data_IF_439937991913
#
_entry.id   IF_439937991913
#
_cell.length_a   1.000
_cell.length_b   1.000
_cell.length_c   1.000
_cell.angle_alpha   90.00
_cell.angle_beta   90.00
_cell.angle_gamma   90.00
#
_symmetry.space_group_name_H-M   'P 1'
#
loop_
_entity.id
_entity.type
_entity.pdbx_description
1 polymer ?
#
# COMPACT_ATOMS: atom_id res chain seq x y z
N UNK A 1 -7.79 1.90 27.34
CA UNK A 1 -8.40 1.26 25.76
C UNK A 1 -7.64 1.74 24.39
N UNK A 2 -7.20 0.68 24.03
CA UNK A 2 -6.28 1.24 22.89
C UNK A 2 -7.01 1.26 21.78
N UNK A 3 -6.08 1.80 20.50
CA UNK A 3 -6.82 2.44 19.22
C UNK A 3 -5.93 2.22 18.34
N UNK A 4 -6.23 2.48 17.13
CA UNK A 4 -5.32 2.32 15.97
C UNK A 4 -5.48 3.31 14.66
N UNK A 5 -5.49 3.78 13.88
CA UNK A 5 -5.14 4.84 12.94
C UNK A 5 -4.37 4.05 11.87
N UNK A 6 -5.07 3.31 10.86
CA UNK A 6 -4.14 2.52 9.68
C UNK A 6 -4.19 3.48 8.20
N UNK A 7 -3.23 4.00 7.89
CA UNK A 7 -3.43 4.56 6.44
C UNK A 7 -2.65 3.62 4.91
N UNK A 8 -3.36 4.19 4.28
CA UNK A 8 -2.88 4.05 2.92
C UNK A 8 -3.06 2.08 2.94
N UNK A 9 -4.42 1.32 3.36
CA UNK A 9 -4.00 0.27 3.09
C UNK A 9 -4.20 -0.47 1.75
N UNK A 10 -3.40 -1.45 1.38
CA UNK A 10 -4.11 -1.89 0.04
C UNK A 10 -5.38 -2.74 -0.25
N UNK A 11 -5.87 -3.31 1.05
CA UNK A 11 -6.49 -4.83 0.53
C UNK A 11 -5.69 -6.12 -0.24
N UNK A 12 -6.61 -7.15 -0.56
CA UNK A 12 -6.08 -8.33 -0.93
C UNK A 12 -6.13 -8.23 -2.20
N UNK A 13 -4.24 -8.82 -2.49
CA UNK A 13 -3.72 -8.45 -3.66
C UNK A 13 -3.87 -9.90 -4.41
N UNK A 14 -4.60 -10.18 -5.63
CA UNK A 14 -4.58 -11.45 -6.22
C UNK A 14 -3.38 -11.86 -6.99
N UNK A 15 -2.50 -10.89 -6.95
CA UNK A 15 -0.82 -10.83 -7.79
C UNK A 15 0.14 -11.25 -6.82
N UNK A 16 -0.18 -11.20 -6.03
CA UNK A 16 0.80 -11.50 -4.39
C UNK A 16 1.83 -12.55 -4.41
N UNK A 17 0.83 -13.88 -5.00
CA UNK A 17 1.17 -15.46 -4.80
C UNK A 17 1.78 -15.39 -5.96
N UNK A 18 2.06 -14.88 -7.02
CA UNK A 18 2.66 -14.75 -8.33
C UNK A 18 3.81 -14.04 -7.93
N UNK A 19 3.94 -13.09 -7.55
CA UNK A 19 4.60 -12.26 -7.18
C UNK A 19 5.82 -12.87 -6.25
N UNK A 20 5.42 -13.86 -5.37
CA UNK A 20 6.26 -14.59 -4.18
C UNK A 20 6.94 -15.20 -5.35
N UNK A 21 6.35 -16.14 -6.15
CA UNK A 21 7.21 -17.47 -6.94
C UNK A 21 8.05 -16.82 -7.81
N UNK A 22 7.98 -15.51 -8.74
CA UNK A 22 8.87 -14.44 -9.35
C UNK A 22 9.82 -14.23 -8.58
N UNK A 23 9.90 -13.74 -7.41
CA UNK A 23 10.92 -13.09 -6.73
C UNK A 23 11.87 -14.18 -6.00
N UNK A 24 11.08 -15.47 -5.68
CA UNK A 24 12.05 -16.65 -5.33
C UNK A 24 12.93 -16.80 -6.44
N UNK A 25 12.30 -16.99 -7.50
CA UNK A 25 13.12 -17.61 -9.01
C UNK A 25 13.85 -16.47 -9.37
N UNK A 26 13.66 -14.90 -9.36
CA UNK A 26 14.55 -13.97 -8.96
C UNK A 26 16.12 -14.57 -8.21
N UNK A 27 15.56 -14.74 -7.25
CA UNK A 27 16.83 -14.31 -5.92
C UNK A 27 17.28 -16.35 -6.06
N UNK A 28 16.49 -16.93 -6.27
CA UNK A 28 17.15 -18.44 -6.73
C UNK A 28 18.88 -18.14 -7.22
N UNK A 29 18.47 -17.58 -8.91
CA UNK A 29 19.03 -17.30 -10.03
C UNK A 29 20.16 -16.24 -9.70
N UNK A 30 19.95 -15.08 -9.87
CA UNK A 30 20.30 -14.09 -8.98
C UNK A 30 21.12 -13.87 -8.10
N UNK A 31 20.68 -14.16 -6.89
CA UNK A 31 21.13 -14.10 -5.79
C UNK A 31 19.83 -13.62 -4.58
N UNK A 32 19.57 -13.71 -3.21
CA UNK A 32 18.70 -12.96 -2.34
C UNK A 32 18.84 -11.07 -2.67
N UNK A 33 20.32 -11.30 -2.07
CA UNK A 33 20.31 -9.29 -2.46
C UNK A 33 20.27 -8.71 -3.75
N UNK A 34 20.10 -9.36 -4.66
CA UNK A 34 20.25 -8.67 -6.20
C UNK A 34 18.85 -8.14 -6.50
N UNK A 35 18.68 -6.21 -6.21
CA UNK A 35 17.84 -5.39 -7.02
C UNK A 35 17.40 -5.53 -7.93
N UNK A 36 16.04 -5.69 -7.67
CA UNK A 36 15.20 -6.47 -9.42
C UNK A 36 14.61 -5.10 -9.69
N UNK A 37 14.63 -4.54 -10.86
CA UNK A 37 13.82 -3.42 -11.83
C UNK A 37 12.58 -4.34 -12.49
N UNK A 38 12.70 -5.98 -12.56
CA UNK A 38 11.42 -6.06 -13.06
C UNK A 38 10.26 -6.54 -12.21
N UNK A 39 10.83 -7.17 -10.87
CA UNK A 39 9.38 -6.95 -9.98
C UNK A 39 9.14 -5.53 -9.73
N UNK A 40 9.95 -4.49 -9.54
CA UNK A 40 9.60 -3.10 -9.43
C UNK A 40 8.66 -3.02 -10.22
N UNK A 41 8.74 -3.30 -11.68
CA UNK A 41 7.76 -2.50 -12.69
C UNK A 41 7.06 -3.52 -12.81
N UNK A 42 6.31 -4.52 -12.42
CA UNK A 42 5.23 -5.22 -12.45
C UNK A 42 4.39 -5.16 -10.81
N UNK A 43 5.30 -4.70 -9.76
CA UNK A 43 4.60 -4.46 -8.43
C UNK A 43 4.11 -3.17 -8.61
N UNK A 44 4.81 -2.05 -9.11
CA UNK A 44 4.01 -0.20 -9.12
C UNK A 44 4.21 0.22 -10.59
N UNK A 45 4.72 -0.55 -11.73
CA UNK A 45 4.78 0.39 -12.71
C UNK A 45 3.33 0.66 -13.62
N UNK A 46 2.30 0.40 -13.29
CA UNK A 46 0.62 0.81 -13.28
C UNK A 46 0.47 2.17 -12.58
N UNK A 47 0.85 1.97 -11.38
CA UNK A 47 0.38 3.19 -10.35
C UNK A 47 0.10 4.73 -10.50
N UNK A 48 1.21 5.29 -11.72
CA UNK A 48 1.13 6.09 -12.19
C UNK A 48 0.18 6.09 -13.39
N UNK A 49 -0.63 5.41 -13.69
CA UNK A 49 -2.19 5.45 -14.82
C UNK A 49 -2.90 6.52 -15.28
N UNK A 50 -3.45 7.01 -13.51
CA UNK A 50 -4.12 7.90 -13.90
C UNK A 50 -3.95 9.40 -12.91
N UNK A 51 -2.38 9.87 -13.25
CA UNK A 51 -1.54 10.85 -12.86
C UNK A 51 -1.26 11.59 -13.92
N UNK A 52 -0.83 12.54 -14.03
CA UNK A 52 -0.29 13.60 -14.60
C UNK A 52 1.04 13.22 -15.46
N UNK A 53 1.44 11.84 -14.78
CA UNK A 53 3.07 11.15 -15.56
C UNK A 53 4.28 12.43 -15.66
N UNK A 54 4.36 13.45 -14.93
CA UNK A 54 5.30 14.31 -14.47
C UNK A 54 6.77 13.72 -14.05
N UNK A 55 6.82 12.31 -13.29
CA UNK A 55 7.47 11.11 -12.65
C UNK A 55 7.03 10.08 -12.65
N UNK A 56 8.02 9.46 -12.49
CA UNK A 56 7.31 7.71 -12.09
C UNK A 56 6.88 8.10 -10.69
N UNK A 57 6.23 8.69 -10.00
CA UNK A 57 6.39 8.90 -8.06
C UNK A 57 5.23 9.64 -8.18
N UNK A 58 4.76 9.78 -8.52
CA UNK A 58 3.52 10.76 -9.09
C UNK A 58 2.25 10.73 -8.28
N UNK A 59 1.99 8.91 -8.26
CA UNK A 59 1.06 8.16 -7.65
C UNK A 59 1.34 8.42 -6.07
N UNK A 60 2.11 8.91 -5.41
CA UNK A 60 2.22 9.23 -3.79
C UNK A 60 1.49 10.40 -3.70
N UNK A 61 1.85 11.71 -4.12
CA UNK A 61 1.00 13.10 -4.08
C UNK A 61 0.61 13.64 -5.13
N UNK A 62 -0.56 14.78 -4.98
CA UNK A 62 -0.66 15.92 -5.95
C UNK A 62 0.44 17.13 -5.48
N UNK A 63 0.81 17.04 -4.45
CA UNK A 63 2.07 17.68 -4.14
C UNK A 63 2.94 17.86 -5.07
N UNK A 64 3.08 18.29 -6.17
CA UNK A 64 4.73 17.97 -6.80
C UNK A 64 5.56 18.64 -5.71
N UNK A 65 5.90 18.84 -5.24
CA UNK A 65 7.14 19.78 -4.00
C UNK A 65 7.45 18.61 -3.34
N UNK A 66 6.44 18.09 -2.31
CA UNK A 66 6.50 16.38 -1.48
C UNK A 66 6.91 15.33 -2.60
N UNK A 67 6.61 15.14 -3.94
CA UNK A 67 7.24 14.30 -4.85
C UNK A 67 8.50 14.13 -5.45
N UNK A 68 8.82 15.90 -5.88
CA UNK A 68 10.18 16.33 -6.10
C UNK A 68 11.13 15.93 -4.68
N UNK A 69 10.73 16.09 -4.04
CA UNK A 69 11.56 15.85 -2.46
C UNK A 69 11.64 14.06 -2.21
N UNK A 70 10.93 13.60 -2.56
CA UNK A 70 10.86 11.98 -2.28
C UNK A 70 12.10 11.75 -3.58
N UNK A 71 11.91 12.11 -4.62
CA UNK A 71 12.98 11.81 -5.74
C UNK A 71 14.33 12.17 -5.69
N UNK A 72 14.25 13.27 -5.20
CA UNK A 72 15.92 13.64 -4.47
C UNK A 72 16.75 13.54 -3.38
N UNK A 73 15.64 12.50 -2.74
CA UNK A 73 16.52 12.19 -1.28
C UNK A 73 16.78 10.51 -0.89
N UNK A 74 18.50 10.40 -1.18
CA UNK A 74 19.13 9.03 -1.02
C UNK A 74 18.15 8.06 -0.50
N UNK A 75 17.38 8.20 0.48
CA UNK A 75 16.94 7.41 1.37
C UNK A 75 15.77 6.50 0.96
N UNK A 76 15.30 7.43 0.02
CA UNK A 76 13.85 7.33 -0.81
C UNK A 76 13.75 6.63 -1.81
N UNK A 77 12.76 6.17 -2.26
CA UNK A 77 12.74 5.32 -3.78
C UNK A 77 13.64 4.15 -3.88
N UNK A 78 14.38 3.57 -3.10
CA UNK A 78 15.43 2.73 -3.21
C UNK A 78 15.09 1.41 -3.52
N UNK A 79 15.66 0.62 -4.65
CA UNK A 79 15.15 -0.06 -5.57
C UNK A 79 15.71 -1.79 -4.59
N UNK A 80 13.69 -2.54 -3.76
CA UNK A 80 14.19 -3.45 -3.29
C UNK A 80 15.00 -5.02 -3.86
N UNK A 81 15.81 -5.48 -3.13
CA UNK A 81 16.08 -6.62 -3.27
C UNK A 81 15.31 -7.77 -3.92
N UNK A 82 15.87 -8.82 -4.08
CA UNK A 82 14.58 -10.00 -4.35
C UNK A 82 14.27 -10.25 -3.26
N UNK A 83 14.59 -10.74 -2.67
CA UNK A 83 14.33 -11.14 -1.47
C UNK A 83 13.42 -10.09 -0.77
N UNK A 84 13.41 -8.61 -0.50
CA UNK A 84 12.89 -7.66 -0.37
C UNK A 84 11.67 -7.76 -0.38
N UNK A 85 11.25 -7.79 -1.91
CA UNK A 85 9.81 -8.14 -2.65
C UNK A 85 9.21 -9.01 -2.08
N UNK A 86 9.76 -10.54 -2.13
CA UNK A 86 9.35 -11.70 -1.79
C UNK A 86 8.94 -11.45 -0.23
N UNK A 87 9.60 -10.73 0.45
CA UNK A 87 8.67 -10.60 2.22
C UNK A 87 8.15 -9.93 1.99
N UNK A 88 8.00 -8.76 0.98
CA UNK A 88 7.04 -8.15 1.14
C UNK A 88 5.25 -8.26 0.09
N UNK A 89 5.59 -8.80 -0.83
CA UNK A 89 4.65 -9.92 -0.94
C UNK A 89 3.85 -10.94 -0.27
N UNK A 90 4.53 -11.55 0.29
CA UNK A 90 4.30 -12.55 1.53
C UNK A 90 3.45 -11.77 2.82
N UNK A 91 4.08 -10.93 2.70
CA UNK A 91 3.23 -9.94 4.08
C UNK A 91 2.04 -9.67 3.94
N UNK A 92 2.14 -9.09 3.03
CA UNK A 92 0.85 -8.71 2.42
C UNK A 92 -0.23 -9.46 1.99
N UNK A 93 0.10 -10.67 1.45
CA UNK A 93 -0.84 -11.99 1.59
C UNK A 93 -1.56 -12.26 2.83
N UNK A 94 -0.66 -12.57 3.89
CA UNK A 94 -0.55 -13.08 5.41
C UNK A 94 -1.07 -11.95 5.96
N UNK A 95 -1.51 -10.88 5.85
CA UNK A 95 -2.20 -9.29 6.27
C UNK A 95 -3.86 -9.54 5.59
N UNK A 96 -3.75 -10.47 4.44
CA UNK A 96 -4.92 -10.40 3.73
C UNK A 96 -5.76 -11.27 4.19
N UNK A 97 -5.64 -12.39 5.01
CA UNK A 97 -6.34 -13.52 5.16
C UNK A 97 -7.21 -13.41 6.12
N UNK A 98 -8.56 -14.09 6.32
CA UNK A 98 -9.58 -14.62 7.17
C UNK A 98 -9.44 -14.69 8.28
N UNK A 99 -7.92 -15.42 8.50
CA UNK A 99 -8.11 -15.78 9.83
C UNK A 99 -7.44 -14.64 10.48
N UNK A 100 -6.33 -13.73 10.03
CA UNK A 100 -5.75 -12.40 10.47
C UNK A 100 -6.66 -11.68 10.83
N UNK A 101 -8.30 -11.20 9.90
CA UNK A 101 -9.16 -10.51 10.26
C UNK A 101 -9.64 -10.73 12.11
N UNK A 102 -9.76 -12.57 11.81
CA UNK A 102 -10.29 -12.89 13.10
C UNK A 102 -9.67 -12.75 14.11
N UNK A 103 -8.09 -12.71 14.34
CA UNK A 103 -7.14 -12.77 15.18
C UNK A 103 -6.99 -10.92 15.74
N UNK A 104 -7.75 -10.10 15.17
CA UNK A 104 -7.36 -8.69 15.42
C UNK A 104 -8.06 -8.87 16.52
N UNK A 105 -8.33 -8.15 17.79
CA UNK A 105 -8.75 -7.34 19.03
C UNK A 105 -10.29 -6.93 18.59
N UNK A 106 -11.55 -7.63 19.24
CA UNK A 106 -12.66 -7.41 18.41
C UNK A 106 -12.90 -5.71 19.10
N UNK A 107 -12.25 -6.07 20.42
CA UNK A 107 -12.59 -4.18 21.02
C UNK A 107 -11.57 -2.87 20.77
N UNK A 108 -10.65 -3.52 19.53
CA UNK A 108 -9.94 -2.12 19.41
C UNK A 108 -10.73 -1.53 18.23
N UNK A 109 -10.52 -0.08 18.54
CA UNK A 109 -11.06 0.72 17.95
C UNK A 109 -9.95 0.68 16.58
N UNK A 110 -10.69 1.13 15.41
CA UNK A 110 -10.44 0.98 13.77
C UNK A 110 -10.31 2.44 13.17
N UNK A 111 -9.51 3.17 12.45
CA UNK A 111 -10.04 4.14 11.76
C UNK A 111 -9.07 3.94 10.60
N UNK A 112 -9.47 3.87 9.65
CA UNK A 112 -8.72 3.52 8.17
C UNK A 112 -8.77 4.48 7.41
N UNK A 113 -7.82 4.94 7.15
CA UNK A 113 -8.05 6.84 6.01
C UNK A 113 -6.86 6.30 4.97
N UNK A 114 -7.30 7.21 4.12
CA UNK A 114 -6.89 6.72 3.19
C UNK A 114 -7.28 8.23 1.79
N UNK A 115 -6.28 8.59 0.47
CA UNK A 115 -6.62 9.15 -0.37
C UNK A 115 -7.96 8.21 -1.30
N UNK A 116 -9.02 8.42 -2.10
CA UNK A 116 -10.01 7.99 -3.23
C UNK A 116 -8.97 7.47 -4.44
N UNK A 117 -7.79 8.40 -4.71
CA UNK A 117 -7.45 8.37 -5.84
C UNK A 117 -6.08 7.61 -5.71
N UNK A 118 -5.77 6.56 -4.25
CA UNK A 118 -5.09 5.75 -4.22
C UNK A 118 -4.32 4.71 -4.99
N UNK A 119 -3.69 4.66 -6.22
CA UNK A 119 -3.64 3.11 -6.87
C UNK A 119 -3.31 2.21 -5.81
N UNK A 120 -2.39 1.94 -4.33
CA UNK A 120 -2.31 1.06 -3.86
C UNK A 120 -3.33 0.00 -2.87
N UNK A 121 -4.64 1.37 -2.72
CA UNK A 121 -6.20 1.06 -2.72
C UNK A 121 -7.16 0.64 -3.48
N UNK A 122 -6.26 0.81 -4.75
CA UNK A 122 -6.76 0.07 -6.01
C UNK A 122 -8.21 1.53 -6.33
N UNK A 123 -8.28 2.57 -6.04
CA UNK A 123 -8.53 4.00 -5.81
C UNK A 123 -10.36 3.31 -4.81
N UNK A 124 -9.98 3.40 -3.21
CA UNK A 124 -10.69 2.94 -2.56
C UNK A 124 -11.08 1.49 -2.50
N UNK A 125 -11.31 1.13 -3.52
CA UNK A 125 -11.82 -0.59 -3.69
C UNK A 125 -10.66 -1.26 -2.36
N UNK A 126 -9.79 -1.57 -1.82
CA UNK A 126 -9.13 -2.09 -1.33
C UNK A 126 -9.26 -1.75 -0.24
N UNK A 127 -9.48 -0.28 0.64
CA UNK A 127 -9.90 0.11 1.79
C UNK A 127 -10.93 -0.30 2.30
N UNK A 128 -11.89 0.08 1.36
CA UNK A 128 -13.31 -0.75 1.51
C UNK A 128 -13.30 -2.39 1.32
N UNK A 129 -12.61 -3.07 0.86
CA UNK A 129 -12.62 -4.67 1.05
C UNK A 129 -12.09 -4.83 2.55
N UNK A 130 -11.18 -4.16 3.28
CA UNK A 130 -10.48 -4.16 4.76
C UNK A 130 -11.40 -4.18 5.71
N UNK A 131 -12.29 -2.14 5.43
CA UNK A 131 -13.68 -2.15 5.74
C UNK A 131 -14.28 -3.37 6.48
N UNK A 132 -15.15 -3.72 5.45
CA UNK A 132 -15.87 -4.64 5.28
C UNK A 132 -15.31 -6.03 5.94
N UNK A 133 -14.49 -6.08 5.64
CA UNK A 133 -14.07 -7.52 6.31
C UNK A 133 -13.77 -7.38 7.36
N UNK A 134 -13.78 -5.84 8.27
CA UNK A 134 -13.79 -6.12 9.67
C UNK A 134 -14.88 -6.30 10.31
N UNK A 135 -15.57 -5.32 9.51
CA UNK A 135 -17.29 -5.19 10.41
C UNK A 135 -17.72 -6.73 9.68
N UNK A 136 -17.58 -8.01 9.03
CA UNK A 136 -17.88 -9.14 8.73
C UNK A 136 -17.14 -10.37 9.59
N UNK A 137 -16.65 -9.64 10.32
CA UNK A 137 -15.49 -10.60 11.67
C UNK A 137 -15.74 -10.30 13.02
N UNK A 138 -16.94 -9.26 12.47
CA UNK A 138 -17.34 -8.87 14.03
C UNK A 138 -16.60 -7.44 15.26
N UNK A 139 -15.49 -6.57 14.02
CA UNK A 139 -15.16 -5.56 14.65
C UNK A 139 -16.68 -4.26 14.99
N UNK A 140 -16.81 -4.00 15.94
CA UNK A 140 -17.53 -2.99 15.54
C UNK A 140 -17.34 -1.31 15.89
N UNK A 141 -16.22 -1.25 16.02
CA UNK A 141 -15.84 -0.30 16.45
C UNK A 141 -14.70 0.08 14.87
N UNK A 142 -15.46 0.20 13.79
CA UNK A 142 -14.27 0.50 13.05
C UNK A 142 -15.19 1.39 12.04
N UNK A 143 -14.30 2.73 11.64
CA UNK A 143 -14.36 3.64 10.79
C UNK A 143 -13.37 3.76 9.63
N UNK A 144 -13.91 4.29 8.61
CA UNK A 144 -13.06 4.65 7.58
C UNK A 144 -13.31 6.38 6.73
N UNK A 145 -12.19 6.45 6.55
CA UNK A 145 -12.70 8.18 5.94
C UNK A 145 -11.85 8.13 4.86
N UNK A 146 -12.50 8.45 3.42
CA UNK A 146 -11.20 8.26 2.19
C UNK A 146 -11.39 9.90 2.04
N UNK A 147 -10.33 10.55 1.40
CA UNK A 147 -9.70 11.77 1.16
C UNK A 147 -10.22 11.86 -0.06
N UNK A 148 -10.99 12.88 -0.52
CA UNK A 148 -11.56 12.42 -1.58
C UNK A 148 -9.98 13.70 -2.85
N UNK A 149 -10.05 13.12 -3.88
CA UNK A 149 -9.37 13.46 -4.65
C UNK A 149 -7.68 12.97 -4.53
N UNK A 150 -7.18 12.96 -3.05
CA UNK A 150 -5.77 12.53 -2.47
C UNK A 150 -5.31 11.38 -2.91
N UNK A 151 -4.07 10.99 -2.87
CA UNK A 151 -3.41 9.87 -3.61
C UNK A 151 -3.08 9.34 -2.54
N UNK A 152 -1.45 8.71 -2.22
CA UNK A 152 -1.27 7.31 -1.55
C UNK A 152 -0.95 8.42 -0.06
N UNK A 153 0.08 9.31 -0.25
CA UNK A 153 0.93 10.07 0.72
C UNK A 153 0.05 11.29 1.16
N UNK A 154 -1.36 10.93 2.17
CA UNK A 154 -2.43 11.82 2.40
C UNK A 154 -2.31 13.08 3.59
N UNK A 155 -0.99 12.93 4.26
CA UNK A 155 -0.44 13.20 5.22
C UNK A 155 0.63 14.34 4.29
N UNK A 156 0.87 14.45 3.10
CA UNK A 156 1.90 15.41 2.37
C UNK A 156 0.97 15.54 0.95
N UNK A 157 -0.24 15.73 1.06
CA UNK A 157 -1.49 16.22 0.51
C UNK A 157 -1.57 17.40 0.54
N UNK A 158 -2.09 18.18 -0.62
CA UNK A 158 -1.92 19.75 -0.52
C UNK A 158 -3.28 20.17 0.39
N UNK A 159 -4.02 19.46 1.14
CA UNK A 159 -5.01 19.27 1.75
C UNK A 159 -4.87 19.04 3.64
N UNK A 160 -3.51 18.41 3.58
CA UNK A 160 -3.05 17.70 4.81
C UNK A 160 -3.67 18.49 6.23
N UNK A 161 -3.31 19.60 6.15
CA UNK A 161 -4.17 20.61 7.30
C UNK A 161 -5.94 20.21 7.70
N UNK A 162 -6.49 19.39 6.94
CA UNK A 162 -7.76 19.27 6.87
C UNK A 162 -7.72 17.65 6.92
N UNK A 163 -6.64 16.91 7.58
CA UNK A 163 -6.48 15.48 7.95
C UNK A 163 -7.11 14.70 9.41
#
# INVERSE_FOLDING_TARGET
MAAAVICGTSGKNPGAGAGIILASLISKVKGEKHPSKLIDKIAFGTYNKRTEGRTSFDWLSRNTENVDWYINNDDCGFLFTASGYKNMFELLDSVSTDGWYRKVPKELKILLIAGAEDPVGAYSKGVNEVFEKLKATGHENVQCKLYKDDRHEILNELDREHI
#
